data_IF_968748722344
#
_entry.id   IF_968748722344
#
_cell.length_a   1.000
_cell.length_b   1.000
_cell.length_c   1.000
_cell.angle_alpha   90.00
_cell.angle_beta   90.00
_cell.angle_gamma   90.00
#
_symmetry.space_group_name_H-M   'P 1'
#
loop_
_entity.id
_entity.type
_entity.pdbx_description
1 polymer ?
#
# COMPACT_ATOMS: atom_id res chain seq x y z
N UNK A 1 2.01 -4.90 -13.07
CA UNK A 1 1.06 -5.16 -13.61
C UNK A 1 0.18 -4.26 -14.50
N UNK A 2 -0.52 -4.34 -15.48
CA UNK A 2 -1.34 -4.01 -16.46
C UNK A 2 -2.80 -4.01 -16.26
N UNK A 3 -3.44 -2.68 -16.47
CA UNK A 3 -5.15 -2.55 -16.51
C UNK A 3 -5.39 -2.26 -17.52
N UNK A 4 -6.61 -2.59 -17.95
CA UNK A 4 -7.70 -2.53 -18.56
C UNK A 4 -8.80 -2.00 -18.40
N UNK A 5 -9.06 -0.60 -18.59
CA UNK A 5 -10.52 0.20 -18.18
C UNK A 5 -11.21 1.01 -19.26
N UNK A 6 -12.37 1.58 -18.73
CA UNK A 6 -12.99 2.16 -19.27
C UNK A 6 -13.68 3.03 -18.46
N UNK A 7 -13.72 4.16 -19.35
CA UNK A 7 -14.26 5.68 -18.41
C UNK A 7 -15.21 6.33 -19.10
N UNK A 8 -16.20 6.17 -18.33
CA UNK A 8 -17.38 6.72 -19.10
C UNK A 8 -17.27 8.82 -18.77
N UNK A 9 -16.61 9.28 -19.90
CA UNK A 9 -16.92 10.94 -19.76
C UNK A 9 -18.19 11.50 -18.79
N UNK A 10 -19.41 11.00 -19.04
CA UNK A 10 -20.30 12.10 -19.22
C UNK A 10 -20.33 11.79 -17.03
N UNK A 11 -20.13 10.66 -16.72
CA UNK A 11 -19.99 10.62 -15.54
C UNK A 11 -18.93 10.47 -14.58
N UNK A 12 -18.02 10.32 -15.13
CA UNK A 12 -16.78 10.08 -14.05
C UNK A 12 -16.47 8.31 -13.56
N UNK A 13 -17.73 7.03 -13.99
CA UNK A 13 -17.48 6.35 -14.01
C UNK A 13 -16.26 5.68 -14.03
N UNK A 14 -15.36 4.63 -13.53
CA UNK A 14 -14.03 3.71 -13.97
C UNK A 14 -14.85 2.51 -14.32
N UNK A 15 -14.77 1.90 -14.63
CA UNK A 15 -14.93 -0.06 -15.32
C UNK A 15 -13.81 -0.41 -14.98
N UNK A 16 -13.02 -1.56 -14.52
CA UNK A 16 -11.95 -1.78 -14.56
C UNK A 16 -12.27 -3.19 -15.33
N UNK A 17 -11.95 -3.61 -16.28
CA UNK A 17 -12.17 -4.79 -17.58
C UNK A 17 -11.10 -5.89 -16.95
N UNK A 18 -10.20 -5.56 -16.93
CA UNK A 18 -9.11 -6.46 -16.38
C UNK A 18 -7.92 -6.13 -16.39
N UNK A 19 -7.57 -7.15 -15.65
CA UNK A 19 -5.86 -6.74 -14.64
C UNK A 19 -5.18 -8.38 -15.08
N UNK A 20 -4.09 -7.97 -15.71
CA UNK A 20 -2.75 -8.48 -15.94
C UNK A 20 -1.81 -8.10 -14.69
N UNK A 21 -1.40 -9.60 -13.95
CA UNK A 21 0.09 -9.21 -13.29
C UNK A 21 0.81 -10.42 -13.42
N UNK A 22 1.97 -10.06 -13.40
CA UNK A 22 3.17 -10.99 -13.42
C UNK A 22 3.69 -10.84 -11.94
N UNK A 23 4.24 -11.55 -11.49
CA UNK A 23 4.70 -11.67 -9.66
C UNK A 23 6.17 -12.75 -9.67
N UNK A 24 6.93 -12.06 -9.28
CA UNK A 24 7.89 -13.41 -9.12
C UNK A 24 8.01 -13.53 -7.63
N UNK A 25 7.79 -14.61 -7.52
CA UNK A 25 7.78 -15.02 -6.58
C UNK A 25 8.97 -16.88 -5.73
N UNK A 26 9.58 -16.44 -6.51
CA UNK A 26 11.02 -17.15 -6.33
C UNK A 26 10.11 -18.76 -6.62
N UNK A 27 10.66 -19.70 -5.58
CA UNK A 27 9.79 -20.66 -5.58
C UNK A 27 8.19 -20.85 -5.36
N UNK A 28 7.10 -21.36 -6.25
CA UNK A 28 5.79 -21.55 -5.74
C UNK A 28 5.80 -23.17 -5.29
N UNK A 29 5.67 -23.08 -3.64
CA UNK A 29 5.68 -23.99 -2.83
C UNK A 29 3.98 -24.32 -2.81
N UNK A 30 3.03 -23.82 -3.50
CA UNK A 30 1.82 -24.15 -3.38
C UNK A 30 1.00 -23.34 -4.62
N UNK A 31 1.52 -23.58 -5.80
CA UNK A 31 0.82 -22.36 -7.00
C UNK A 31 -0.74 -22.16 -6.34
N UNK A 32 -1.93 -22.43 -6.50
CA UNK A 32 -3.07 -22.57 -6.19
C UNK A 32 -3.16 -21.63 -4.66
N UNK A 33 -2.62 -21.62 -3.68
CA UNK A 33 -2.70 -20.38 -2.80
C UNK A 33 -1.94 -19.37 -2.97
N UNK A 34 -0.61 -19.18 -4.40
CA UNK A 34 -0.05 -18.03 -4.30
C UNK A 34 -0.83 -17.22 -5.44
N UNK A 35 -1.56 -18.21 -6.55
CA UNK A 35 -2.50 -17.71 -6.90
C UNK A 35 -3.51 -16.72 -6.28
N UNK A 36 -4.42 -17.60 -5.62
CA UNK A 36 -5.24 -16.62 -4.52
C UNK A 36 -4.59 -15.99 -3.74
N UNK A 37 -3.08 -15.62 -3.37
CA UNK A 37 -2.63 -14.21 -2.63
C UNK A 37 -2.61 -13.34 -3.45
N UNK A 38 -1.96 -13.70 -5.10
CA UNK A 38 -1.76 -12.69 -5.87
C UNK A 38 -3.44 -11.88 -6.20
N UNK A 39 -4.62 -12.74 -6.25
CA UNK A 39 -5.94 -12.01 -6.81
C UNK A 39 -6.24 -11.62 -5.30
N UNK A 40 -6.64 -11.81 -4.30
CA UNK A 40 -6.65 -10.98 -3.04
C UNK A 40 -5.96 -9.56 -2.91
N UNK A 41 -4.45 -9.50 -3.61
CA UNK A 41 -3.98 -8.14 -3.03
C UNK A 41 -4.08 -7.58 -4.45
N UNK A 42 -5.16 -8.18 -5.95
CA UNK A 42 -5.22 -7.06 -6.89
C UNK A 42 -6.43 -7.00 -6.03
N UNK A 43 -7.56 -7.36 -5.58
CA UNK A 43 -8.57 -7.09 -5.02
C UNK A 43 -8.50 -5.59 -4.22
N UNK A 44 -7.77 -5.67 -3.39
CA UNK A 44 -7.16 -4.63 -1.77
C UNK A 44 -6.36 -3.89 -2.70
N UNK A 45 -5.86 -3.87 -3.59
CA UNK A 45 -5.41 -2.51 -4.56
C UNK A 45 -6.53 -2.13 -5.63
N UNK A 46 -7.16 -2.61 -5.96
CA UNK A 46 -8.45 -2.33 -6.62
C UNK A 46 -9.01 -1.38 -5.90
N UNK A 47 -9.62 -1.76 -4.21
CA UNK A 47 -10.41 -1.53 -3.27
C UNK A 47 -9.42 -0.03 -2.84
N UNK A 48 -8.07 0.39 -2.73
CA UNK A 48 -7.53 1.91 -2.76
C UNK A 48 -7.34 2.23 -3.62
N UNK A 49 -7.33 1.98 -4.69
CA UNK A 49 -7.37 2.35 -6.12
C UNK A 49 -8.54 3.32 -6.38
N UNK A 50 -10.16 2.99 -6.19
CA UNK A 50 -11.26 3.63 -6.58
C UNK A 50 -12.48 3.74 -5.35
N UNK A 51 -12.21 3.10 -4.43
CA UNK A 51 -13.62 3.25 -3.69
C UNK A 51 -13.04 3.31 -1.94
N UNK A 52 -12.12 2.82 -1.47
CA UNK A 52 -11.71 2.72 0.07
C UNK A 52 -10.90 4.31 0.60
N UNK A 53 -11.54 4.95 1.64
CA UNK A 53 -10.92 6.14 1.99
C UNK A 53 -11.30 5.83 3.97
N UNK A 54 -10.55 6.33 3.71
CA UNK A 54 -10.81 6.38 5.42
C UNK A 54 -10.57 7.93 6.19
N UNK A 55 -11.82 8.62 6.34
CA UNK A 55 -12.22 10.06 6.38
C UNK A 55 -12.28 10.27 8.28
N UNK A 56 -11.68 11.36 8.23
CA UNK A 56 -11.72 11.85 9.79
C UNK A 56 -12.08 13.74 9.87
N UNK A 57 -13.08 13.29 11.24
CA UNK A 57 -13.13 15.15 11.20
C UNK A 57 -13.05 15.53 12.77
N UNK A 58 -12.60 17.05 12.73
CA UNK A 58 -12.47 17.00 14.49
C UNK A 58 -13.85 17.27 14.78
N UNK A 59 -14.44 16.96 15.83
CA UNK A 59 -15.01 16.96 16.59
C UNK A 59 -15.23 18.78 16.87
N UNK A 60 -15.62 19.68 17.63
CA UNK A 60 -15.34 21.01 18.01
C UNK A 60 -14.03 21.33 18.31
N UNK A 61 -13.62 22.47 17.92
CA UNK A 61 -12.34 23.00 18.48
C UNK A 61 -12.01 23.19 20.13
N UNK A 62 -13.37 23.25 20.59
CA UNK A 62 -13.91 23.76 22.20
C UNK A 62 -14.39 22.12 22.90
N UNK A 63 -14.22 20.96 21.90
CA UNK A 63 -14.87 20.03 23.15
C UNK A 63 -13.45 18.98 23.19
N UNK A 64 -12.79 19.07 21.88
CA UNK A 64 -11.71 18.17 22.03
C UNK A 64 -10.43 18.17 20.51
N UNK A 65 -9.60 17.48 21.11
CA UNK A 65 -9.00 17.81 19.78
C UNK A 65 -8.86 16.18 19.26
N UNK A 66 -9.43 15.79 19.24
CA UNK A 66 -9.96 14.46 18.97
C UNK A 66 -10.32 14.28 17.43
N UNK A 67 -9.92 13.37 16.80
CA UNK A 67 -10.60 13.29 15.64
C UNK A 67 -11.73 11.84 15.51
N UNK A 68 -12.76 12.16 15.21
CA UNK A 68 -13.46 11.10 15.10
C UNK A 68 -13.85 10.27 13.37
N UNK A 69 -13.64 8.93 12.96
CA UNK A 69 -13.98 8.36 11.91
C UNK A 69 -15.20 8.40 11.41
N UNK A 70 -15.57 8.96 10.51
CA UNK A 70 -16.51 9.44 9.55
C UNK A 70 -17.61 8.26 9.38
N UNK A 71 -16.51 6.94 9.18
CA UNK A 71 -17.13 5.84 7.82
C UNK A 71 -16.30 4.90 9.20
N UNK A 72 -16.72 4.71 10.24
CA UNK A 72 -16.63 3.64 11.43
C UNK A 72 -16.71 2.51 10.89
N UNK A 73 -17.77 1.99 10.21
CA UNK A 73 -18.25 0.67 10.31
C UNK A 73 -19.28 0.16 8.71
N UNK A 74 -18.86 -0.98 8.54
CA UNK A 74 -18.71 -1.37 7.45
C UNK A 74 -20.13 -1.32 6.60
N UNK A 75 -20.99 -0.87 7.31
CA UNK A 75 -22.20 -0.06 6.51
C UNK A 75 -21.57 1.61 5.78
N UNK A 76 -20.64 1.90 6.83
CA UNK A 76 -20.51 3.23 5.91
C UNK A 76 -18.96 3.48 4.71
N UNK A 77 -18.16 2.69 5.27
CA UNK A 77 -16.68 2.26 4.63
C UNK A 77 -17.27 1.00 3.31
N UNK A 78 -16.63 1.89 2.08
CA UNK A 78 -17.05 1.57 1.05
C UNK A 78 -15.65 0.04 0.63
N UNK A 79 -15.95 -1.13 0.18
CA UNK A 79 -15.46 -1.47 -0.39
C UNK A 79 -16.12 -2.51 -1.26
N UNK A 80 -15.24 -3.01 -2.34
CA UNK A 80 -15.40 -3.91 -3.48
C UNK A 80 -16.58 -4.85 -3.27
N UNK A 81 -17.23 -5.43 -4.26
CA UNK A 81 -17.79 -6.59 -3.97
C UNK A 81 -17.57 -7.56 -4.84
N UNK A 82 -18.01 -8.91 -5.14
CA UNK A 82 -17.68 -9.87 -6.25
C UNK A 82 -18.23 -9.50 -7.21
N UNK A 83 -19.09 -8.29 -7.87
CA UNK A 83 -19.40 -8.40 -9.34
C UNK A 83 -18.87 -6.92 -9.67
N UNK A 84 -17.84 -6.35 -9.04
CA UNK A 84 -16.82 -5.24 -9.12
C UNK A 84 -15.40 -6.01 -9.15
N UNK A 85 -15.30 -6.71 -9.49
CA UNK A 85 -13.98 -7.90 -9.91
C UNK A 85 -13.93 -7.74 -11.24
N UNK A 86 -12.99 -7.36 -11.57
CA UNK A 86 -11.97 -7.51 -13.51
C UNK A 86 -11.80 -9.25 -12.98
N UNK A 87 -11.59 -9.26 -14.45
CA UNK A 87 -11.20 -10.80 -15.03
C UNK A 87 -9.70 -10.37 -14.43
N UNK A 88 -9.14 -11.15 -13.43
CA UNK A 88 -7.64 -11.59 -13.30
C UNK A 88 -6.60 -12.77 -14.06
N UNK A 89 -5.92 -12.04 -14.69
CA UNK A 89 -4.83 -12.70 -15.33
C UNK A 89 -3.76 -12.97 -14.76
N UNK A 90 -3.26 -14.12 -13.74
CA UNK A 90 -1.88 -14.39 -13.19
C UNK A 90 -0.94 -15.09 -14.24
N UNK A 91 0.50 -14.24 -14.19
CA UNK A 91 1.22 -14.92 -14.21
C UNK A 91 2.80 -15.18 -13.01
N UNK A 92 2.88 -16.55 -12.75
CA UNK A 92 3.54 -16.83 -11.68
C UNK A 92 4.80 -16.72 -12.45
N UNK A 93 5.84 -15.68 -11.35
CA UNK A 93 7.51 -15.98 -12.43
C UNK A 93 8.07 -16.27 -11.28
N UNK A 94 8.73 -17.57 -11.84
CA UNK A 94 9.56 -18.71 -10.41
C UNK A 94 11.10 -17.93 -11.17
N UNK A 95 11.55 -17.14 -10.22
CA UNK A 95 13.03 -17.25 -10.08
C UNK A 95 13.73 -17.76 -8.43
N UNK A 96 14.15 -18.58 -8.31
CA UNK A 96 14.09 -19.09 -6.63
C UNK A 96 15.59 -17.80 -6.42
N UNK A 97 15.37 -17.78 -5.16
CA UNK A 97 16.31 -17.00 -4.64
C UNK A 97 17.40 -18.12 -3.41
N UNK A 98 18.36 -17.78 -3.54
CA UNK A 98 19.22 -18.82 -2.61
C UNK A 98 19.48 -18.58 -1.58
N UNK A 99 18.70 -17.69 -0.79
CA UNK A 99 18.99 -17.01 0.64
C UNK A 99 17.63 -16.99 1.02
N UNK A 100 16.83 -17.32 -0.08
CA UNK A 100 15.00 -17.78 0.72
C UNK A 100 14.58 -19.03 0.94
N UNK A 101 14.06 -19.47 2.20
CA UNK A 101 13.14 -20.85 2.29
C UNK A 101 12.93 -21.26 1.25
N UNK A 102 13.57 -22.58 0.47
CA UNK A 102 13.10 -23.46 -0.39
C UNK A 102 13.36 -22.70 -1.50
N UNK A 103 13.81 -21.52 -1.75
CA UNK A 103 13.82 -20.16 -2.79
C UNK A 103 12.61 -19.54 -3.01
N UNK A 104 11.67 -19.84 -1.67
CA UNK A 104 10.83 -18.82 -1.90
C UNK A 104 10.51 -17.11 -1.56
N UNK A 105 10.06 -16.30 -2.75
CA UNK A 105 9.99 -14.71 -1.92
C UNK A 105 8.73 -14.25 -1.64
N UNK A 106 8.31 -13.45 -1.47
CA UNK A 106 7.18 -12.94 -0.71
C UNK A 106 6.44 -12.87 -2.19
N UNK A 107 4.72 -13.29 -1.90
CA UNK A 107 3.73 -12.84 -2.58
C UNK A 107 2.53 -12.30 -1.95
N UNK A 108 2.48 -11.71 -0.89
CA UNK A 108 1.37 -10.98 0.60
C UNK A 108 1.44 -9.48 -0.34
N UNK A 109 2.34 -8.99 -0.49
CA UNK A 109 1.88 -7.57 -0.62
C UNK A 109 2.55 -7.12 -1.65
N UNK A 110 3.38 -7.48 -2.53
CA UNK A 110 3.78 -7.59 -3.73
C UNK A 110 3.04 -6.67 -4.65
N UNK A 111 2.34 -8.14 -4.72
CA UNK A 111 0.79 -7.59 -5.69
C UNK A 111 -0.33 -6.90 -5.72
N UNK A 112 -0.61 -6.36 -4.60
CA UNK A 112 -0.99 -4.77 -4.20
C UNK A 112 -0.63 -3.22 -4.71
N UNK A 113 0.77 -3.30 -4.44
CA UNK A 113 1.06 -2.05 -4.88
C UNK A 113 1.25 -1.12 -6.00
N UNK A 114 1.31 -2.55 -7.20
CA UNK A 114 1.62 -2.28 -8.95
C UNK A 114 -0.07 -1.82 -9.58
N UNK A 115 -1.27 -2.12 -8.68
CA UNK A 115 -2.82 -2.32 -8.87
C UNK A 115 -3.12 -0.50 -8.98
N UNK A 116 -2.68 -0.05 -7.97
CA UNK A 116 -3.39 1.63 -8.04
C UNK A 116 -2.22 2.41 -9.38
N UNK A 117 -1.04 2.29 -9.27
CA UNK A 117 -0.35 2.95 -10.37
C UNK A 117 -0.88 2.37 -11.94
N UNK A 118 -1.38 1.36 -12.05
CA UNK A 118 -1.52 0.88 -13.43
C UNK A 118 -3.09 1.01 -13.54
N UNK A 119 -4.08 1.63 -12.66
CA UNK A 119 -5.36 2.01 -12.95
C UNK A 119 -5.17 3.36 -13.24
N UNK A 120 -4.43 4.60 -12.34
CA UNK A 120 -4.19 5.42 -12.79
C UNK A 120 -3.57 5.98 -13.99
N UNK A 121 -2.43 4.97 -14.51
CA UNK A 121 -1.93 4.60 -16.04
C UNK A 121 -2.83 4.67 -17.38
N UNK A 122 -3.56 3.76 -16.61
CA UNK A 122 -4.72 3.61 -17.46
C UNK A 122 -5.85 4.19 -18.03
N UNK A 123 -6.09 5.51 -16.92
CA UNK A 123 -7.18 6.48 -17.09
C UNK A 123 -6.29 6.93 -17.52
N UNK A 124 -5.32 7.59 -17.14
CA UNK A 124 -4.27 8.50 -18.16
C UNK A 124 -4.55 8.23 -19.62
N UNK A 125 -4.39 6.93 -20.12
CA UNK A 125 -4.62 6.13 -21.45
C UNK A 125 -5.75 6.54 -22.17
N UNK A 126 -6.77 6.48 -21.12
CA UNK A 126 -8.18 6.33 -21.98
C UNK A 126 -8.55 7.77 -22.23
N UNK A 127 -8.40 8.94 -21.14
CA UNK A 127 -9.34 9.94 -20.87
C UNK A 127 -8.13 11.24 -20.97
N UNK A 128 -6.44 10.88 -21.28
CA UNK A 128 -5.61 12.16 -20.83
C UNK A 128 -5.88 13.05 -19.85
N UNK A 129 -6.31 12.49 -18.60
CA UNK A 129 -6.30 13.13 -17.24
C UNK A 129 -5.37 12.47 -16.25
N UNK A 130 -4.62 13.29 -15.56
CA UNK A 130 -3.85 12.82 -14.25
C UNK A 130 -4.58 12.74 -13.31
N UNK A 131 -4.50 12.05 -12.22
CA UNK A 131 -4.89 12.04 -10.70
C UNK A 131 -4.08 11.28 -10.12
N UNK A 132 -3.43 12.23 -9.13
CA UNK A 132 -2.45 11.75 -8.02
C UNK A 132 -2.89 11.56 -6.72
N UNK A 133 -4.06 11.42 -6.28
CA UNK A 133 -4.61 10.89 -5.55
C UNK A 133 -5.47 9.69 -5.63
N UNK A 134 -5.72 8.94 -4.22
CA UNK A 134 -6.24 7.65 -3.75
C UNK A 134 -7.60 8.20 -3.06
N UNK A 135 -8.81 7.76 -3.09
CA UNK A 135 -9.07 6.61 -3.99
C UNK A 135 -9.64 7.83 -4.92
N UNK A 136 -9.58 7.07 -6.80
CA UNK A 136 -9.69 7.84 -8.01
C UNK A 136 -11.47 7.80 -8.12
N UNK A 137 -11.99 8.64 -7.45
CA UNK A 137 -13.55 8.61 -7.57
C UNK A 137 -14.21 9.47 -9.12
N UNK A 138 -15.23 9.24 -8.98
CA UNK A 138 -16.11 9.22 -10.59
C UNK A 138 -15.87 11.41 -10.59
N UNK A 139 -16.33 11.97 -9.36
CA UNK A 139 -16.02 13.44 -8.84
C UNK A 139 -14.36 13.69 -9.77
N UNK A 140 -14.03 12.85 -9.10
CA UNK A 140 -11.99 13.72 -9.23
C UNK A 140 -11.85 13.36 -10.88
N UNK A 141 -12.47 12.16 -11.53
CA UNK A 141 -12.26 12.38 -12.78
C UNK A 141 -12.92 13.60 -13.97
N UNK A 142 -14.37 13.48 -13.76
CA UNK A 142 -15.03 14.44 -13.74
C UNK A 142 -14.63 16.12 -13.64
N UNK A 143 -13.72 16.52 -12.69
CA UNK A 143 -13.12 17.65 -12.67
C UNK A 143 -12.02 17.90 -13.50
N UNK A 144 -11.40 16.30 -13.43
CA UNK A 144 -10.37 16.80 -14.41
C UNK A 144 -10.09 16.65 -15.61
N UNK A 145 -11.17 16.04 -16.03
CA UNK A 145 -11.73 16.25 -17.78
C UNK A 145 -12.61 17.68 -17.69
N UNK A 146 -13.29 18.28 -16.92
CA UNK A 146 -13.55 19.72 -17.14
C UNK A 146 -12.49 20.61 -16.91
N UNK A 147 -11.28 20.06 -16.00
CA UNK A 147 -10.01 20.87 -16.34
C UNK A 147 -9.00 21.09 -18.22
N UNK A 148 -9.69 19.79 -18.79
CA UNK A 148 -8.80 19.25 -19.80
C UNK A 148 -9.97 20.07 -20.76
N UNK A 149 -10.79 19.97 -20.97
CA UNK A 149 -11.79 20.97 -21.44
C UNK A 149 -11.74 22.56 -21.56
N UNK A 150 -11.34 22.54 -20.09
CA UNK A 150 -11.08 24.55 -20.00
C UNK A 150 -10.12 24.47 -20.82
N UNK A 151 -8.90 23.97 -21.38
CA UNK A 151 -7.66 23.85 -22.03
C UNK A 151 -6.76 24.17 -20.45
N UNK A 152 -6.62 23.96 -19.44
CA UNK A 152 -6.12 23.91 -18.16
C UNK A 152 -5.35 22.82 -18.15
N UNK A 153 -4.22 22.62 -17.13
CA UNK A 153 -3.62 21.41 -16.62
C UNK A 153 -4.36 20.15 -16.05
N UNK A 154 -5.09 19.34 -16.99
CA UNK A 154 -5.88 18.32 -16.45
C UNK A 154 -5.51 17.48 -15.80
N UNK A 155 -5.15 18.17 -14.16
CA UNK A 155 -4.49 17.17 -13.15
C UNK A 155 -4.82 17.24 -11.62
N UNK A 156 -5.48 16.04 -11.30
CA UNK A 156 -6.49 16.12 -9.79
C UNK A 156 -5.04 15.85 -8.92
N UNK A 157 -4.89 16.20 -7.67
CA UNK A 157 -4.11 16.09 -6.37
C UNK A 157 -2.57 16.90 -6.44
N UNK A 158 -2.28 16.51 -5.54
CA UNK A 158 -0.63 17.27 -5.42
C UNK A 158 0.36 17.33 -6.18
N UNK A 159 0.43 18.44 -6.63
CA UNK A 159 1.88 18.37 -7.81
C UNK A 159 3.41 18.36 -7.85
N UNK A 160 3.23 18.59 -5.98
CA UNK A 160 4.95 18.17 -5.41
C UNK A 160 4.85 17.44 -4.49
N UNK A 161 5.84 16.48 -4.33
CA UNK A 161 6.11 16.10 -3.00
C UNK A 161 5.83 17.36 -1.62
N UNK A 162 5.53 17.11 -0.45
CA UNK A 162 5.26 17.84 0.58
C UNK A 162 7.21 17.82 0.82
N UNK A 163 7.65 19.52 0.88
CA UNK A 163 9.19 19.32 1.51
C UNK A 163 8.80 18.91 3.28
N UNK A 164 9.76 17.65 3.41
CA UNK A 164 9.63 16.96 4.79
C UNK A 164 11.18 17.65 5.17
N UNK A 165 11.02 18.80 6.08
CA UNK A 165 12.65 17.95 6.70
C UNK A 165 13.02 16.68 7.45
N UNK A 166 13.78 16.27 6.75
CA UNK A 166 14.24 15.08 7.68
C UNK A 166 14.87 15.15 8.78
N UNK A 167 14.64 14.48 10.12
CA UNK A 167 15.44 14.83 11.39
C UNK A 167 16.68 14.33 11.13
N UNK A 168 17.76 14.67 11.75
CA UNK A 168 19.07 13.90 11.83
C UNK A 168 18.96 12.69 11.91
N UNK A 169 19.92 11.65 10.88
CA UNK A 169 19.95 10.70 10.97
C UNK A 169 20.13 9.69 12.23
N UNK A 170 19.05 9.03 12.03
CA UNK A 170 19.32 8.34 13.60
C UNK A 170 20.20 6.80 13.29
N UNK A 171 21.47 7.00 14.28
CA UNK A 171 22.01 5.93 13.78
C UNK A 171 21.94 4.55 15.56
N UNK A 172 21.07 3.39 15.14
CA UNK A 172 21.25 2.54 16.18
C UNK A 172 22.20 1.67 15.74
N UNK A 173 23.13 1.14 16.66
CA UNK A 173 24.08 0.40 16.72
C UNK A 173 23.19 -0.79 16.97
N UNK A 174 24.01 -1.60 15.99
CA UNK A 174 23.29 -3.43 15.97
C UNK A 174 23.45 -4.11 17.27
N UNK A 175 22.87 -5.14 17.58
CA UNK A 175 23.11 -5.72 18.48
C UNK A 175 24.63 -6.54 18.83
N UNK A 176 25.34 -6.92 17.55
CA UNK A 176 26.13 -7.91 17.77
C UNK A 176 27.40 -6.98 17.43
N UNK A 177 27.21 -5.58 17.25
CA UNK A 177 28.05 -4.29 17.72
C UNK A 177 28.21 -3.64 19.22
N UNK A 178 27.42 -4.58 19.84
CA UNK A 178 27.26 -3.97 20.85
C UNK A 178 26.30 -2.99 21.13
N UNK A 179 25.47 -2.91 20.20
CA UNK A 179 24.09 -1.69 20.79
C UNK A 179 23.15 -2.35 21.44
N UNK A 180 22.37 -1.27 22.60
CA UNK A 180 21.17 -1.43 22.92
C UNK A 180 20.04 -1.58 22.07
N UNK A 181 20.00 -1.14 21.04
CA UNK A 181 18.78 -0.72 19.91
C UNK A 181 18.26 0.47 20.42
N UNK A 182 18.90 1.56 20.85
CA UNK A 182 18.49 2.61 20.97
C UNK A 182 19.29 3.38 20.20
N UNK A 183 18.67 4.69 19.73
CA UNK A 183 18.89 5.70 18.70
C UNK A 183 19.79 6.73 19.93
N UNK A 184 21.16 6.83 19.20
CA UNK A 184 22.18 7.78 19.53
C UNK A 184 21.98 8.77 19.93
N UNK A 185 21.44 9.37 19.90
CA UNK A 185 20.67 11.07 19.74
C UNK A 185 18.84 11.01 20.75
N UNK A 186 19.02 10.27 21.47
CA UNK A 186 18.12 10.18 22.41
C UNK A 186 18.61 11.28 23.40
N UNK A 187 18.17 11.99 24.20
CA UNK A 187 18.15 12.38 25.26
C UNK A 187 18.69 11.34 26.35
N UNK A 188 19.81 11.10 27.48
CA UNK A 188 19.62 9.95 27.97
C UNK A 188 18.53 9.90 29.25
N UNK A 189 17.62 8.88 28.93
CA UNK A 189 16.38 8.57 29.72
C UNK A 189 16.91 8.22 30.88
N UNK A 190 17.07 8.99 32.34
CA UNK A 190 17.10 8.22 33.71
C UNK A 190 17.16 6.76 33.86
N UNK A 191 18.74 6.16 33.97
CA UNK A 191 18.61 4.45 33.95
C UNK A 191 17.48 4.25 34.34
N UNK A 192 16.06 4.01 33.61
CA UNK A 192 15.27 2.63 33.73
C UNK A 192 16.12 1.46 34.89
N UNK A 193 15.46 0.76 36.07
CA UNK A 193 16.09 0.18 36.81
C UNK A 193 16.29 -0.92 35.26
N UNK A 194 17.42 -1.56 35.62
CA UNK A 194 18.34 -2.78 34.87
C UNK A 194 16.97 -4.51 35.03
N UNK A 195 16.33 -4.00 33.19
CA UNK A 195 15.33 -5.32 33.45
C UNK A 195 16.67 -6.62 33.02
N UNK A 196 16.37 -7.18 33.85
CA UNK A 196 17.35 -8.35 33.84
C UNK A 196 17.02 -9.07 32.67
N UNK A 197 17.75 -8.55 31.84
CA UNK A 197 18.07 -9.65 30.56
C UNK A 197 18.35 -11.09 31.13
N UNK A 198 17.75 -11.84 30.72
CA UNK A 198 18.02 -12.94 31.09
C UNK A 198 19.19 -13.82 30.52
N UNK A 199 20.42 -13.58 31.35
CA UNK A 199 21.79 -14.02 31.35
C UNK A 199 21.34 -15.92 31.46
N UNK A 200 21.91 -16.25 30.43
CA UNK A 200 22.22 -17.90 29.68
C UNK A 200 21.47 -18.41 29.63
N UNK A 201 21.34 -18.58 28.25
CA UNK A 201 20.83 -20.00 27.03
C UNK A 201 22.26 -20.69 27.87
N UNK A 202 21.92 -22.05 28.65
CA UNK A 202 23.01 -22.74 28.77
C UNK A 202 23.24 -23.43 27.69
N UNK A 203 25.21 -23.35 27.60
CA UNK A 203 25.62 -23.78 26.76
C UNK A 203 25.39 -25.25 26.53
N UNK A 204 24.91 -25.95 25.11
CA UNK A 204 24.60 -27.40 25.38
C UNK A 204 25.89 -28.24 24.29
N UNK A 205 26.59 -28.05 24.74
CA UNK A 205 28.13 -28.63 24.54
C UNK A 205 28.95 -28.39 25.52
N UNK A 206 28.33 -29.71 26.57
CA UNK A 206 29.59 -30.19 27.25
C UNK A 206 28.70 -31.72 27.99
N UNK A 207 28.51 -32.78 27.10
CA UNK A 207 29.17 -33.95 27.62
C UNK A 207 28.69 -35.16 26.83
N UNK A 208 30.31 -35.69 26.66
CA UNK A 208 30.73 -36.76 25.86
C UNK A 208 29.83 -37.84 25.11
#
# INVERSE_FOLDING_TARGET
>A
AVAEVEVDENTGVIEVMRIFIAHDIGRSLNPAQVEGQIIGGVYMGLGEALMEETTSRRLSPKLSDALLHDNPSMLDYKTLTMHDMPEVVVEIIEDPDPNGPFGAKEVGQGPLLPVMPAIANAIHDAVGVRIDEVPITPVKVLRALEMKAAGREARVGPKTFPEIEWPEPIFVLPPWEGGDGRPSNLPERKKAAKMHVMDKVPDKDTDS
#
